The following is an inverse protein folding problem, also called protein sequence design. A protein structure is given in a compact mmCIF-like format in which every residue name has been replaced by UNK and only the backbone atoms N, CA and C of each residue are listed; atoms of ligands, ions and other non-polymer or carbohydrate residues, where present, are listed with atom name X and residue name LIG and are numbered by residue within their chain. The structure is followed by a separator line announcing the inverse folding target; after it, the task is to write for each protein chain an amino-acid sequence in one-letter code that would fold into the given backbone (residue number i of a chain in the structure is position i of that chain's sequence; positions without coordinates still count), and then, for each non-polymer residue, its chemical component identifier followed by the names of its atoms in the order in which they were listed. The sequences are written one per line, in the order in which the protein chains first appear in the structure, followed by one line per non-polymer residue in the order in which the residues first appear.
data_IF_832348075467
#
_entry.id   IF_832348075467
#
_cell.length_a   1.000
_cell.length_b   1.000
_cell.length_c   1.000
_cell.angle_alpha   90.00
_cell.angle_beta   90.00
_cell.angle_gamma   90.00
#
_symmetry.space_group_name_H-M   'P 1'
#
loop_
_entity.id
_entity.type
_entity.pdbx_description
1 polymer ?
#
# COMPACT_ATOMS: atom_id res chain seq x y z
N UNK A 1 10.38 -9.20 5.99
CA UNK A 1 11.04 -7.15 5.72
C UNK A 1 12.28 -7.28 5.51
N UNK A 2 13.17 -7.55 6.07
CA UNK A 2 14.39 -7.45 5.45
C UNK A 2 15.21 -8.39 4.26
N UNK A 3 14.48 -9.71 4.52
CA UNK A 3 14.12 -10.64 3.26
C UNK A 3 13.61 -10.15 2.38
N UNK A 4 12.92 -9.32 2.10
CA UNK A 4 12.13 -8.55 1.56
C UNK A 4 13.33 -7.61 0.28
N UNK A 5 13.55 -7.20 0.75
CA UNK A 5 14.80 -6.33 0.57
C UNK A 5 15.99 -7.27 0.13
N UNK A 6 16.72 -8.44 0.36
CA UNK A 6 17.69 -9.16 -0.26
C UNK A 6 16.80 -9.89 -1.31
N UNK A 7 15.78 -10.43 -1.48
CA UNK A 7 15.49 -11.16 -2.49
C UNK A 7 14.85 -10.05 -3.79
N UNK A 8 15.20 -8.77 -3.51
CA UNK A 8 15.33 -7.74 -4.58
C UNK A 8 17.01 -7.58 -4.63
N UNK A 9 17.33 -8.60 -5.47
CA UNK A 9 18.86 -8.72 -5.86
C UNK A 9 19.82 -7.38 -6.45
N UNK A 10 19.55 -6.68 -6.63
CA UNK A 10 20.15 -5.02 -7.26
C UNK A 10 18.93 -3.57 -6.76
N UNK A 11 19.18 -3.61 -5.43
CA UNK A 11 17.94 -2.20 -5.23
C UNK A 11 18.50 -1.02 -5.93
N UNK A 12 19.80 -0.81 -6.03
CA UNK A 12 20.83 0.18 -6.67
C UNK A 12 20.34 0.28 -8.49
N UNK A 13 20.20 -0.56 -8.41
CA UNK A 13 20.13 -0.65 -10.54
C UNK A 13 18.23 -0.39 -10.76
N UNK A 14 17.41 -0.34 -9.69
CA UNK A 14 16.08 -0.51 -10.06
C UNK A 14 15.44 0.88 -9.21
N UNK A 15 14.39 1.08 -9.97
CA UNK A 15 13.47 2.27 -9.41
C UNK A 15 12.79 1.64 -8.16
N UNK A 16 12.48 2.86 -7.25
CA UNK A 16 11.54 2.32 -5.97
C UNK A 16 10.51 1.59 -6.46
N UNK A 17 9.98 2.22 -7.63
CA UNK A 17 8.78 1.16 -8.11
C UNK A 17 8.97 0.04 -9.02
N UNK A 18 9.83 -0.25 -9.26
CA UNK A 18 10.11 -1.87 -9.52
C UNK A 18 11.09 -2.47 -8.47
N UNK A 19 11.48 -2.18 -8.01
CA UNK A 19 11.69 -3.23 -6.66
C UNK A 19 10.80 -3.31 -5.67
N UNK A 20 9.89 -2.67 -5.60
CA UNK A 20 8.07 -2.76 -4.88
C UNK A 20 7.31 -3.81 -5.65
N UNK A 21 7.35 -3.78 -7.10
CA UNK A 21 6.79 -4.81 -8.09
C UNK A 21 7.45 -6.03 -7.90
N UNK A 22 8.78 -6.36 -7.62
CA UNK A 22 9.61 -7.67 -7.68
C UNK A 22 9.31 -8.10 -6.08
N UNK A 23 9.18 -7.28 -5.28
CA UNK A 23 8.78 -7.73 -4.14
C UNK A 23 7.27 -8.22 -4.04
N UNK A 24 6.54 -7.69 -4.39
CA UNK A 24 4.99 -7.93 -4.36
C UNK A 24 5.07 -9.53 -5.39
N UNK A 25 5.44 -9.77 -6.05
CA UNK A 25 5.88 -10.84 -7.44
C UNK A 25 6.24 -12.29 -6.17
N UNK A 26 7.30 -12.01 -6.05
CA UNK A 26 8.00 -12.61 -4.58
C UNK A 26 7.17 -13.61 -3.99
N UNK A 27 6.58 -12.53 -2.71
CA UNK A 27 5.62 -12.57 -2.22
C UNK A 27 4.93 -13.43 -2.58
N UNK A 28 3.68 -12.85 -3.78
CA UNK A 28 3.12 -13.74 -4.69
C UNK A 28 3.47 -15.21 -4.61
N UNK A 29 4.53 -15.22 -5.65
CA UNK A 29 5.06 -16.89 -5.55
C UNK A 29 4.94 -17.63 -4.39
N UNK A 30 4.97 -17.09 -3.26
CA UNK A 30 5.82 -18.25 -1.61
C UNK A 30 3.68 -18.28 -1.47
N UNK A 31 3.23 -17.49 -1.99
CA UNK A 31 1.38 -17.66 -1.67
C UNK A 31 1.22 -17.79 -0.45
N UNK A 32 1.58 -16.80 0.57
CA UNK A 32 1.27 -16.15 1.77
C UNK A 32 -0.32 -16.31 2.31
N UNK A 33 -1.09 -16.42 3.36
CA UNK A 33 -1.80 -15.91 3.33
C UNK A 33 -2.63 -14.37 4.09
N UNK A 34 -1.41 -13.72 4.41
CA UNK A 34 -1.42 -12.45 4.12
C UNK A 34 -0.20 -11.86 3.42
N UNK A 35 -0.37 -10.70 3.23
CA UNK A 35 0.81 -10.07 2.20
C UNK A 35 0.90 -8.59 2.88
N UNK A 36 2.09 -8.02 3.87
CA UNK A 36 2.18 -7.36 4.04
C UNK A 36 3.14 -6.05 3.73
N UNK A 37 2.99 -5.10 3.11
CA UNK A 37 3.60 -3.72 2.24
C UNK A 37 3.66 -2.40 2.96
N UNK A 38 4.76 -2.33 3.29
CA UNK A 38 5.36 -1.36 3.99
C UNK A 38 5.64 0.27 2.95
N UNK A 39 4.84 1.29 2.92
CA UNK A 39 5.12 2.57 2.17
C UNK A 39 5.15 1.53 0.56
N UNK A 40 4.53 0.90 -0.18
CA UNK A 40 4.93 0.49 -1.05
C UNK A 40 5.22 1.54 -2.49
N UNK A 41 4.92 2.25 -2.41
CA UNK A 41 4.71 3.76 -2.98
C UNK A 41 5.88 4.88 -2.87
N UNK A 42 6.61 4.82 -1.70
CA UNK A 42 6.96 5.40 -1.39
C UNK A 42 8.04 5.54 -2.40
N UNK A 43 9.05 7.30 -2.91
CA UNK A 43 9.79 7.79 -4.07
C UNK A 43 10.00 7.02 -5.46
N UNK A 44 8.20 6.70 -5.60
CA UNK A 44 8.28 6.33 -6.84
C UNK A 44 7.48 7.72 -7.41
N UNK A 45 7.32 7.45 -8.85
CA UNK A 45 6.81 8.45 -10.01
C UNK A 45 5.00 8.44 -9.70
N UNK A 46 3.95 9.32 -9.94
CA UNK A 46 3.27 9.37 -10.28
C UNK A 46 2.29 7.80 -11.26
N UNK A 47 2.97 7.74 -12.09
CA UNK A 47 2.71 6.82 -13.30
C UNK A 47 2.89 4.99 -12.78
N UNK A 48 4.34 5.08 -12.44
CA UNK A 48 4.19 3.71 -11.31
C UNK A 48 3.67 3.64 -10.35
N UNK A 49 3.06 4.39 -9.72
CA UNK A 49 2.12 4.38 -8.60
C UNK A 49 0.65 3.34 -8.96
N UNK A 50 0.41 4.44 -10.02
CA UNK A 50 -1.00 3.85 -10.34
C UNK A 50 -1.39 2.42 -10.62
N UNK A 51 0.64 1.70 -11.68
CA UNK A 51 0.89 0.41 -11.94
C UNK A 51 1.02 -0.65 -10.55
N UNK A 52 1.56 0.09 -9.17
CA UNK A 52 1.82 -0.66 -8.58
C UNK A 52 0.19 -0.89 -7.79
N UNK A 53 -0.38 -0.08 -7.47
CA UNK A 53 -1.98 -0.37 -6.71
C UNK A 53 -2.40 -0.94 -7.65
N UNK A 54 -2.81 -0.99 -9.02
CA UNK A 54 -3.57 -2.21 -9.77
C UNK A 54 -3.19 -3.14 -9.89
N UNK A 55 -1.57 -3.33 -9.30
CA UNK A 55 -0.77 -5.05 -8.90
C UNK A 55 -1.41 -5.12 -7.75
N UNK A 56 -1.37 -4.82 -6.67
CA UNK A 56 -2.23 -4.90 -5.57
C UNK A 56 -3.27 -5.07 -5.43
N UNK A 57 -4.14 -4.75 -6.27
CA UNK A 57 -5.46 -5.11 -6.51
C UNK A 57 -5.92 -6.52 -7.16
N UNK A 58 -4.64 -6.59 -8.07
CA UNK A 58 -4.38 -8.06 -8.74
C UNK A 58 -4.31 -8.82 -7.87
N UNK A 59 -3.27 -8.82 -6.84
CA UNK A 59 -3.25 -10.03 -5.70
C UNK A 59 -4.18 -9.91 -4.71
N UNK A 60 -4.99 -8.77 -4.24
CA UNK A 60 -6.01 -8.88 -3.28
C UNK A 60 -7.62 -10.05 -3.91
N UNK A 61 -7.19 -9.92 -5.33
CA UNK A 61 -7.89 -10.76 -6.18
C UNK A 61 -8.00 -12.32 -5.76
N UNK A 62 -7.06 -12.57 -5.81
CA UNK A 62 -6.77 -14.00 -5.66
C UNK A 62 -6.88 -14.76 -4.28
N UNK A 63 -6.90 -13.74 -3.08
CA UNK A 63 -7.81 -14.30 -1.73
C UNK A 63 -6.83 -13.71 -0.81
N UNK A 64 -5.88 -13.27 -1.34
CA UNK A 64 -4.96 -13.12 -0.54
C UNK A 64 -5.38 -11.50 0.83
N UNK A 65 -5.24 -11.53 1.77
CA UNK A 65 -5.67 -10.35 2.31
C UNK A 65 -4.22 -9.49 2.38
N UNK A 66 -4.56 -8.30 2.76
CA UNK A 66 -3.47 -7.52 2.40
C UNK A 66 -3.46 -6.36 3.11
N UNK A 67 -2.19 -5.89 4.15
CA UNK A 67 -2.34 -5.14 5.23
C UNK A 67 -0.82 -4.23 4.58
N UNK A 68 -1.57 -2.63 4.80
CA UNK A 68 -0.75 -1.97 3.47
C UNK A 68 -0.49 -0.89 5.04
N UNK A 69 0.89 -0.28 4.89
CA UNK A 69 1.39 0.74 5.48
C UNK A 69 1.71 2.21 4.44
N UNK A 70 0.32 3.11 4.53
CA UNK A 70 0.84 4.17 2.85
C UNK A 70 0.23 5.51 3.33
N UNK A 71 1.71 6.60 3.16
CA UNK A 71 1.23 7.98 3.43
C UNK A 71 0.66 8.81 2.34
N UNK A 72 0.62 7.82 1.09
CA UNK A 72 -0.38 8.62 0.05
C UNK A 72 -1.98 7.71 0.51
N UNK A 73 -2.47 8.82 1.18
CA UNK A 73 -3.87 7.97 2.35
C UNK A 73 -5.26 8.23 1.01
N UNK A 74 -5.32 9.26 -0.01
CA UNK A 74 -6.51 8.67 -1.04
C UNK A 74 -6.22 7.88 -1.82
N UNK A 75 -5.20 7.38 -2.17
CA UNK A 75 -5.00 6.20 -3.28
C UNK A 75 -5.42 4.83 -2.37
N UNK A 76 -4.51 4.61 -0.94
CA UNK A 76 -4.88 3.51 -0.23
C UNK A 76 -6.45 3.35 0.23
N UNK A 77 -6.63 4.46 1.21
CA UNK A 77 -8.32 4.30 0.87
C UNK A 77 -9.23 3.85 -0.39
N UNK A 78 -9.06 4.26 -1.34
CA UNK A 78 -10.08 4.22 -2.84
C UNK A 78 -9.89 2.62 -2.56
N UNK A 79 -8.79 1.74 -2.62
CA UNK A 79 -8.84 0.21 -2.57
C UNK A 79 -8.81 -0.67 -1.41
N UNK A 80 -9.11 0.40 0.04
CA UNK A 80 -9.00 -0.61 0.96
C UNK A 80 -10.35 -0.94 1.36
N UNK A 81 -10.47 -2.09 1.84
CA UNK A 81 -12.05 -2.66 2.57
C UNK A 81 -11.93 -1.37 4.12
N UNK A 82 -10.79 -1.94 4.52
CA UNK A 82 -10.69 -1.09 6.06
C UNK A 82 -9.43 -0.33 6.20
N UNK A 83 -9.67 0.88 6.56
CA UNK A 83 -8.92 2.05 6.98
C UNK A 83 -8.64 2.09 8.31
N UNK A 84 -7.24 2.08 8.74
CA UNK A 84 -7.27 3.16 10.03
C UNK A 84 -6.33 3.97 9.94
N UNK A 85 -6.70 5.03 10.56
CA UNK A 85 -5.53 6.54 9.92
C UNK A 85 -5.28 6.93 11.02
N UNK A 86 -3.94 6.68 11.54
CA UNK A 86 -2.78 6.94 12.62
C UNK A 86 -2.51 8.34 12.49
N UNK A 87 -2.79 8.92 13.99
CA UNK A 87 -2.03 10.26 14.03
C UNK A 87 -1.14 9.86 15.29
N UNK A 88 0.12 10.30 15.25
CA UNK A 88 1.26 10.27 16.34
C UNK A 88 1.41 9.08 17.15
N UNK A 89 1.05 8.12 16.61
CA UNK A 89 1.05 6.85 16.79
C UNK A 89 -0.15 6.37 17.71
N UNK A 90 -0.99 6.68 17.12
CA UNK A 90 -2.20 6.35 17.59
C UNK A 90 -3.24 6.32 16.90
N UNK A 91 -4.62 5.40 16.69
CA UNK A 91 -5.57 4.88 15.98
C UNK A 91 -6.44 6.39 16.03
N UNK A 92 -6.60 7.19 15.20
CA UNK A 92 -7.66 8.44 15.36
C UNK A 92 -8.70 8.27 14.72
N UNK A 93 -8.93 7.49 13.81
CA UNK A 93 -10.07 6.60 12.84
C UNK A 93 -10.28 5.53 12.21
N UNK A 94 -11.13 4.55 12.09
CA UNK A 94 -11.25 3.26 11.86
C UNK A 94 -12.44 3.13 11.35
N UNK A 95 -12.27 2.90 9.97
CA UNK A 95 -13.56 2.64 9.26
C UNK A 95 -13.42 1.99 7.94
N UNK A 96 -14.64 1.40 6.55
CA UNK A 96 -14.05 1.33 5.52
C UNK A 96 -13.72 2.41 4.87
N UNK A 97 -12.49 2.17 3.89
CA UNK A 97 -12.25 2.76 3.23
C UNK A 97 -13.03 4.06 2.60
N UNK A 98 -14.38 3.52 1.92
CA UNK A 98 -15.49 4.40 1.53
C UNK A 98 -16.07 5.59 2.06
N UNK A 99 -15.88 4.96 3.74
CA UNK A 99 -16.61 5.90 4.42
C UNK A 99 -15.74 6.86 4.99
N UNK A 100 -14.46 6.74 5.09
CA UNK A 100 -13.37 7.83 5.33
C UNK A 100 -13.19 8.44 4.35
N UNK A 101 -13.06 8.10 3.33
CA UNK A 101 -12.86 8.94 2.02
C UNK A 101 -14.26 9.52 2.01
N UNK A 102 -15.43 9.74 2.44
CA UNK A 102 -16.46 10.49 2.50
C UNK A 102 -16.70 11.48 3.69
N UNK A 103 -15.24 11.29 4.97
CA UNK A 103 -15.50 11.95 5.86
C UNK A 103 -14.90 13.49 6.03
N UNK A 104 -15.56 14.28 5.82
CA UNK A 104 -15.30 15.83 5.90
C UNK A 104 -13.93 16.44 6.59
N UNK A 105 -13.66 15.30 8.01
CA UNK A 105 -12.66 15.58 8.77
C UNK A 105 -11.48 15.31 7.96
N UNK A 106 -11.38 13.65 8.05
CA UNK A 106 -10.67 13.11 6.97
C UNK A 106 -10.21 13.97 5.67
N UNK A 107 -11.01 14.32 5.17
CA UNK A 107 -10.97 14.70 3.83
C UNK A 107 -10.13 16.05 4.07
N UNK A 108 -10.45 16.53 4.73
CA UNK A 108 -9.68 18.09 5.48
C UNK A 108 -8.43 18.02 5.76
N UNK A 109 -8.10 17.17 6.61
CA UNK A 109 -6.86 17.04 7.69
C UNK A 109 -5.96 16.13 6.70
N UNK A 110 -6.29 14.94 5.84
CA UNK A 110 -5.33 13.63 5.35
C UNK A 110 -5.67 14.08 3.85
N UNK A 111 -6.17 14.45 3.62
CA UNK A 111 -6.47 14.22 1.84
C UNK A 111 -6.47 15.24 0.92
N UNK A 112 -6.17 16.68 1.94
CA UNK A 112 -6.03 17.76 1.00
C UNK A 112 -7.58 18.38 0.57
N UNK A 113 -8.27 18.00 1.24
CA UNK A 113 -9.89 18.45 0.69
C UNK A 113 -11.10 17.82 0.69
#
# INVERSE_FOLDING_TARGET
HEQRDRLDSRPNQMSGGQRQQVAVGRALMTKPSVLMLDEPTAGVSPIVMDELFDRIIEVARTGISILMVEQNARQALEIADTGYVLVQGANAYTDTGAALMADPEVRRTFLGG
#
